data_IF_749530200013
#
_entry.id   IF_749530200013
#
_cell.length_a   1.000
_cell.length_b   1.000
_cell.length_c   1.000
_cell.angle_alpha   90.00
_cell.angle_beta   90.00
_cell.angle_gamma   90.00
#
_symmetry.space_group_name_H-M   'P 1'
#
loop_
_entity.id
_entity.type
_entity.pdbx_description
1 polymer ?
#
# COMPACT_ATOMS: atom_id res chain seq x y z
N UNK A 1 12.98 -7.08 -35.32
CA UNK A 1 12.00 -7.04 -34.74
C UNK A 1 11.73 -7.76 -33.68
N UNK A 2 11.95 -9.43 -34.07
CA UNK A 2 11.67 -10.20 -32.58
C UNK A 2 12.13 -10.11 -31.79
N UNK A 3 13.47 -9.63 -31.75
CA UNK A 3 13.95 -9.56 -30.19
C UNK A 3 13.54 -8.60 -29.72
N UNK A 4 13.25 -6.81 -29.95
CA UNK A 4 12.91 -6.24 -29.12
C UNK A 4 11.50 -6.04 -28.92
N UNK A 5 10.62 -6.91 -29.63
CA UNK A 5 9.25 -7.74 -29.14
C UNK A 5 9.20 -8.45 -28.12
N UNK A 6 10.34 -9.19 -27.82
CA UNK A 6 10.79 -10.20 -26.80
C UNK A 6 11.40 -9.16 -25.77
N UNK A 7 12.32 -8.71 -26.12
CA UNK A 7 12.58 -7.48 -24.71
C UNK A 7 11.40 -6.26 -24.06
N UNK A 8 10.40 -5.89 -24.87
CA UNK A 8 9.39 -5.45 -24.11
C UNK A 8 8.84 -6.17 -23.12
N UNK A 9 8.40 -7.25 -23.94
CA UNK A 9 7.55 -8.68 -23.46
C UNK A 9 8.06 -8.57 -21.94
N UNK A 10 9.64 -9.01 -21.76
CA UNK A 10 9.99 -9.42 -20.24
C UNK A 10 9.80 -7.78 -19.50
N UNK A 11 10.17 -6.93 -20.17
CA UNK A 11 10.23 -5.46 -19.31
C UNK A 11 8.64 -5.42 -18.91
N UNK A 12 7.83 -5.73 -19.96
CA UNK A 12 6.16 -5.49 -19.25
C UNK A 12 6.06 -6.41 -18.23
N UNK A 13 6.61 -7.63 -18.21
CA UNK A 13 6.25 -8.29 -17.20
C UNK A 13 6.85 -8.49 -15.96
N UNK A 14 8.70 -7.57 -16.06
CA UNK A 14 9.07 -7.13 -14.69
C UNK A 14 8.22 -6.03 -13.95
N UNK A 15 7.45 -5.08 -14.59
CA UNK A 15 6.15 -3.98 -14.34
C UNK A 15 5.11 -4.34 -13.81
N UNK A 16 4.80 -5.39 -14.68
CA UNK A 16 3.10 -6.11 -14.35
C UNK A 16 3.34 -7.18 -13.49
N UNK A 17 3.65 -7.68 -13.16
CA UNK A 17 3.83 -9.44 -12.81
C UNK A 17 4.64 -9.24 -11.48
N UNK A 18 5.98 -9.07 -11.77
CA UNK A 18 6.67 -9.00 -10.73
C UNK A 18 6.48 -7.90 -9.82
N UNK A 19 7.05 -6.34 -10.12
CA UNK A 19 6.86 -5.13 -9.64
C UNK A 19 5.99 -4.61 -8.37
N UNK A 20 4.90 -5.46 -8.98
CA UNK A 20 3.53 -4.99 -7.63
C UNK A 20 3.43 -5.88 -6.67
N UNK A 21 3.60 -7.54 -7.10
CA UNK A 21 3.80 -8.45 -6.31
C UNK A 21 5.15 -8.26 -5.15
N UNK A 22 6.04 -7.56 -5.73
CA UNK A 22 6.99 -7.45 -4.96
C UNK A 22 6.85 -6.05 -3.51
N UNK A 23 6.42 -5.41 -4.37
CA UNK A 23 6.42 -3.97 -2.98
C UNK A 23 5.08 -4.51 -2.53
N UNK A 24 4.32 -5.37 -2.89
CA UNK A 24 3.03 -5.68 -1.80
C UNK A 24 3.72 -6.76 -0.88
N UNK A 25 4.50 -7.42 -1.19
CA UNK A 25 5.24 -8.72 -0.13
C UNK A 25 6.38 -7.41 1.04
N UNK A 26 7.25 -6.70 0.33
CA UNK A 26 8.11 -6.29 1.19
C UNK A 26 7.66 -4.90 1.66
N UNK A 27 7.33 -3.89 0.93
CA UNK A 27 6.52 -2.96 1.72
C UNK A 27 6.30 -2.85 3.56
N UNK A 28 5.57 -3.93 3.75
CA UNK A 28 5.52 -4.61 5.12
C UNK A 28 6.69 -5.01 6.04
N UNK A 29 7.93 -5.62 5.45
CA UNK A 29 8.33 -5.98 6.18
C UNK A 29 9.93 -4.31 6.12
N UNK A 30 9.31 -3.65 5.34
CA UNK A 30 10.29 -2.82 5.81
C UNK A 30 9.73 -1.35 6.62
N UNK A 31 8.63 -1.62 6.76
CA UNK A 31 7.79 -0.94 7.87
C UNK A 31 7.11 0.42 6.45
N UNK A 32 7.08 0.22 5.45
CA UNK A 32 6.24 1.22 5.01
C UNK A 32 5.01 1.22 4.50
N UNK A 33 4.22 -0.03 4.87
CA UNK A 33 3.13 -0.68 4.46
C UNK A 33 2.66 -0.91 6.00
N UNK A 34 1.02 -1.39 5.96
CA UNK A 34 0.94 -1.27 6.98
C UNK A 34 0.48 -3.16 6.60
N UNK A 35 0.96 -4.48 7.44
CA UNK A 35 0.60 -5.62 6.64
C UNK A 35 -0.47 -5.78 7.33
N UNK A 36 -0.81 -6.63 5.51
CA UNK A 36 -2.20 -7.54 5.17
C UNK A 36 -1.50 -8.75 5.20
N UNK A 37 -2.06 -10.13 6.51
CA UNK A 37 -1.76 -11.25 5.92
C UNK A 37 -2.55 -11.35 4.40
N UNK A 38 -3.63 -11.24 3.88
CA UNK A 38 -4.26 -11.69 2.58
C UNK A 38 -3.27 -11.60 1.59
N UNK A 39 -2.69 -9.95 1.53
CA UNK A 39 -1.99 -9.40 0.44
C UNK A 39 -0.86 -10.04 -0.03
N UNK A 40 -0.22 -10.20 1.50
CA UNK A 40 0.97 -10.86 1.83
C UNK A 40 1.17 -12.37 1.15
N UNK A 41 -0.07 -13.13 1.45
CA UNK A 41 -0.07 -14.25 0.83
C UNK A 41 -0.22 -14.87 -0.91
N UNK A 42 -0.90 -13.72 -1.22
CA UNK A 42 -1.23 -13.14 -2.61
C UNK A 42 -0.18 -13.48 -3.52
N UNK A 43 0.31 -12.01 -2.90
CA UNK A 43 1.69 -11.19 -3.32
C UNK A 43 2.75 -12.50 -3.42
N UNK A 44 3.80 -13.55 -2.65
CA UNK A 44 3.97 -14.58 -2.49
C UNK A 44 3.69 -15.72 -3.58
N UNK A 45 2.22 -15.95 -3.06
CA UNK A 45 1.71 -17.01 -4.75
C UNK A 45 1.79 -16.41 -6.18
N UNK A 46 1.99 -15.26 -6.40
CA UNK A 46 2.44 -14.23 -7.77
C UNK A 46 3.78 -14.19 -7.66
N UNK A 47 4.97 -14.01 -6.87
CA UNK A 47 5.84 -14.13 -6.63
C UNK A 47 6.45 -15.21 -7.07
N UNK A 48 6.05 -16.61 -6.64
CA UNK A 48 6.08 -17.84 -6.96
C UNK A 48 6.03 -18.14 -8.44
N UNK A 49 4.63 -18.00 -8.89
CA UNK A 49 4.12 -17.82 -10.28
C UNK A 49 5.43 -17.69 -11.37
N UNK A 50 5.54 -16.15 -10.93
CA UNK A 50 6.44 -15.35 -11.65
C UNK A 50 8.22 -15.84 -11.91
N UNK A 51 8.93 -16.62 -10.64
CA UNK A 51 9.76 -17.15 -10.59
C UNK A 51 10.12 -18.44 -11.43
N UNK A 52 8.31 -19.11 -11.45
CA UNK A 52 8.20 -20.63 -11.97
C UNK A 52 8.49 -20.45 -13.59
N UNK A 53 7.91 -19.08 -14.16
CA UNK A 53 7.74 -18.63 -15.43
C UNK A 53 9.22 -18.61 -16.32
N UNK A 54 9.87 -17.65 -15.03
CA UNK A 54 11.45 -17.37 -15.53
C UNK A 54 12.77 -18.94 -15.28
N UNK A 55 12.21 -19.60 -14.58
CA UNK A 55 12.78 -20.99 -14.20
C UNK A 55 12.93 -21.57 -15.31
N UNK A 56 11.78 -21.65 -16.00
CA UNK A 56 11.26 -22.50 -17.15
C UNK A 56 11.75 -21.73 -18.13
N UNK A 57 11.55 -20.65 -18.43
CA UNK A 57 12.56 -19.98 -20.05
C UNK A 57 13.95 -19.77 -19.41
N UNK A 58 14.67 -19.87 -18.09
CA UNK A 58 15.73 -19.91 -18.25
C UNK A 58 16.52 -21.29 -18.27
N UNK A 59 15.48 -22.46 -18.79
CA UNK A 59 16.47 -23.74 -18.65
C UNK A 59 17.48 -24.09 -19.48
N UNK A 60 17.24 -23.47 -21.03
CA UNK A 60 17.90 -23.52 -22.26
C UNK A 60 18.73 -22.33 -22.59
N UNK A 61 18.09 -21.24 -22.08
CA UNK A 61 19.14 -20.45 -22.59
C UNK A 61 19.81 -19.56 -20.82
N UNK A 62 20.95 -18.34 -21.41
CA UNK A 62 21.86 -18.12 -20.68
C UNK A 62 21.33 -16.90 -20.14
N UNK A 63 20.26 -15.82 -20.78
CA UNK A 63 19.91 -14.86 -20.79
C UNK A 63 18.39 -15.02 -20.86
N UNK A 64 17.47 -13.68 -21.03
CA UNK A 64 16.25 -13.55 -20.92
C UNK A 64 15.75 -13.61 -22.75
N UNK A 65 16.78 -12.86 -23.68
CA UNK A 65 16.66 -12.91 -25.06
C UNK A 65 17.63 -12.79 -25.56
N UNK A 66 17.58 -13.96 -26.72
CA UNK A 66 19.43 -14.66 -27.41
C UNK A 66 20.59 -14.70 -26.08
N UNK A 67 21.55 -15.14 -26.85
CA UNK A 67 23.06 -14.94 -26.07
C UNK A 67 24.09 -14.09 -25.32
N UNK A 68 22.89 -12.86 -25.54
CA UNK A 68 23.39 -11.75 -25.00
C UNK A 68 22.84 -10.72 -23.78
N UNK A 69 23.32 -10.58 -22.93
CA UNK A 69 22.79 -9.07 -21.89
C UNK A 69 22.01 -8.35 -23.03
N UNK A 70 20.56 -8.42 -22.31
CA UNK A 70 19.82 -7.03 -23.17
C UNK A 70 18.70 -6.01 -21.80
N UNK A 71 18.40 -5.35 -22.32
CA UNK A 71 17.68 -4.59 -21.40
C UNK A 71 16.30 -5.10 -20.88
N UNK A 72 16.00 -6.54 -20.89
CA UNK A 72 15.02 -7.34 -20.12
C UNK A 72 16.12 -7.95 -18.92
N UNK A 73 17.19 -8.77 -19.22
CA UNK A 73 17.91 -8.95 -17.97
C UNK A 73 18.13 -8.04 -17.27
N UNK A 74 18.23 -6.65 -17.56
CA UNK A 74 18.72 -5.56 -16.38
C UNK A 74 17.25 -5.06 -15.77
N UNK A 75 16.01 -5.37 -16.81
CA UNK A 75 14.93 -5.05 -16.05
C UNK A 75 14.44 -5.80 -15.10
N UNK A 76 14.59 -7.33 -15.37
CA UNK A 76 14.02 -8.07 -14.44
C UNK A 76 15.03 -8.34 -13.13
N UNK A 77 16.09 -8.33 -13.71
CA UNK A 77 17.11 -8.45 -12.62
C UNK A 77 17.11 -7.56 -11.38
N UNK A 78 16.51 -6.31 -11.89
CA UNK A 78 16.23 -5.11 -10.96
C UNK A 78 15.12 -5.24 -9.48
N UNK A 79 14.15 -5.84 -10.38
CA UNK A 79 12.93 -5.56 -9.67
C UNK A 79 12.54 -6.82 -8.94
N UNK A 80 13.75 -7.56 -9.05
CA UNK A 80 14.26 -8.89 -8.24
C UNK A 80 15.08 -8.83 -7.21
N UNK A 81 16.02 -8.01 -7.69
CA UNK A 81 16.64 -7.39 -6.99
C UNK A 81 16.40 -7.28 -5.18
N UNK A 82 15.48 -6.57 -4.90
CA UNK A 82 15.07 -6.32 -3.51
C UNK A 82 14.41 -7.36 -3.02
N UNK A 83 13.67 -8.08 -3.38
CA UNK A 83 13.02 -10.24 -3.11
C UNK A 83 14.50 -10.72 -2.62
N UNK A 84 15.13 -10.81 -3.56
CA UNK A 84 16.73 -11.50 -3.18
C UNK A 84 18.01 -11.10 -1.84
N UNK A 85 17.75 -9.68 -1.85
CA UNK A 85 18.21 -9.08 -0.61
C UNK A 85 17.48 -9.24 0.67
N UNK A 86 16.02 -9.51 0.46
CA UNK A 86 15.15 -9.24 2.07
C UNK A 86 14.11 -10.43 1.62
N UNK A 87 13.76 -11.20 1.35
CA UNK A 87 12.51 -12.02 1.23
C UNK A 87 13.16 -13.76 0.92
N UNK A 88 14.00 -13.83 -0.60
CA UNK A 88 13.94 -15.20 -1.16
C UNK A 88 15.54 -15.97 -0.27
N UNK A 89 14.91 -16.10 0.82
CA UNK A 89 15.88 -16.95 1.76
C UNK A 89 15.99 -18.41 0.84
N UNK A 90 17.36 -18.58 1.81
CA UNK A 90 17.72 -20.35 1.14
C UNK A 90 16.95 -21.48 0.12
N UNK A 91 15.79 -21.33 1.20
CA UNK A 91 14.59 -22.69 0.93
C UNK A 91 13.78 -22.32 0.13
N UNK A 92 13.22 -20.91 0.15
CA UNK A 92 12.10 -20.52 -1.15
C UNK A 92 13.14 -20.32 -2.56
N UNK A 93 14.66 -19.82 -2.71
CA UNK A 93 14.58 -19.92 -4.04
C UNK A 93 15.09 -21.10 -4.53
N UNK A 94 15.34 -22.17 -3.55
CA UNK A 94 16.16 -23.45 -3.60
C UNK A 94 15.41 -24.25 -4.99
N UNK A 95 13.75 -24.17 -5.38
CA UNK A 95 13.45 -24.97 -6.72
C UNK A 95 13.72 -24.17 -7.78
N UNK A 96 13.96 -22.62 -7.65
CA UNK A 96 14.21 -22.15 -9.33
C UNK A 96 15.64 -21.89 -9.17
N UNK A 97 16.31 -22.96 -9.60
CA UNK A 97 17.99 -23.01 -9.76
C UNK A 97 17.88 -22.57 -11.19
N UNK A 98 17.61 -22.34 -11.84
CA UNK A 98 17.78 -21.90 -13.17
C UNK A 98 17.64 -20.29 -13.53
N UNK A 99 16.68 -19.33 -12.32
CA UNK A 99 16.94 -18.43 -11.96
C UNK A 99 18.16 -17.46 -11.14
N UNK A 100 18.09 -18.37 -10.29
CA UNK A 100 19.32 -18.67 -9.07
C UNK A 100 20.80 -18.16 -9.81
N UNK A 101 20.95 -19.08 -11.08
CA UNK A 101 21.87 -19.09 -11.85
C UNK A 101 21.98 -18.16 -12.83
N UNK A 102 21.13 -17.58 -13.45
CA UNK A 102 20.95 -16.16 -13.93
C UNK A 102 20.97 -14.76 -13.34
N UNK A 103 20.41 -14.83 -12.39
CA UNK A 103 20.65 -14.01 -11.26
C UNK A 103 22.19 -13.76 -10.50
N UNK A 104 22.37 -14.96 -10.43
CA UNK A 104 23.89 -14.47 -9.77
C UNK A 104 25.41 -14.48 -10.73
N UNK A 105 24.44 -14.87 -12.00
CA UNK A 105 25.64 -14.39 -13.49
C UNK A 105 25.31 -13.13 -13.61
N UNK A 106 24.64 -12.53 -13.19
CA UNK A 106 24.33 -11.01 -13.93
C UNK A 106 25.13 -10.18 -12.86
N UNK A 107 24.67 -10.47 -11.57
CA UNK A 107 25.12 -9.77 -10.21
C UNK A 107 26.48 -9.89 -10.09
N UNK A 108 27.30 -10.70 -10.78
CA UNK A 108 28.71 -10.81 -10.60
C UNK A 108 29.50 -10.11 -12.41
N UNK A 109 28.38 -9.61 -12.95
CA UNK A 109 29.14 -9.01 -14.41
C UNK A 109 29.99 -7.61 -13.42
N UNK A 110 30.83 -6.93 -14.29
CA UNK A 110 31.75 -6.11 -14.19
C UNK A 110 30.89 -5.22 -14.16
N UNK A 111 29.98 -4.23 -14.80
CA UNK A 111 29.12 -3.36 -15.36
C UNK A 111 27.93 -3.22 -13.75
N UNK A 112 27.17 -4.40 -13.69
CA UNK A 112 26.74 -4.71 -12.56
C UNK A 112 27.52 -4.12 -11.52
N UNK A 113 28.32 -5.00 -10.77
CA UNK A 113 28.98 -4.59 -9.51
C UNK A 113 29.44 -3.04 -9.49
N UNK A 114 29.56 -2.39 -10.85
CA UNK A 114 30.35 -1.07 -10.85
C UNK A 114 29.14 0.12 -10.17
N UNK A 115 27.96 -0.32 -10.29
CA UNK A 115 26.64 0.12 -9.82
C UNK A 115 26.38 -0.59 -8.15
N UNK A 116 26.29 -1.91 -7.95
CA UNK A 116 25.29 -2.13 -6.91
C UNK A 116 26.53 -2.46 -6.34
N UNK A 117 27.43 -2.39 -6.51
CA UNK A 117 28.69 -3.13 -5.28
C UNK A 117 28.66 -4.38 -4.98
N UNK A 118 28.73 -4.57 -3.54
CA UNK A 118 28.71 -6.23 -3.16
C UNK A 118 27.25 -6.22 -2.74
N UNK A 119 26.71 -7.12 -3.30
CA UNK A 119 24.78 -7.46 -3.02
C UNK A 119 25.59 -8.87 -2.33
N UNK A 120 24.40 -8.43 -0.98
CA UNK A 120 23.94 -9.99 0.14
C UNK A 120 22.98 -10.28 -0.17
N UNK A 121 22.89 -11.79 -0.63
CA UNK A 121 21.47 -12.36 -0.40
C UNK A 121 20.86 -12.36 0.76
N UNK A 122 19.66 -12.84 0.91
CA UNK A 122 18.88 -12.79 2.50
C UNK A 122 19.13 -14.56 2.36
N UNK A 123 19.52 -14.30 3.93
CA UNK A 123 19.53 -15.83 4.82
C UNK A 123 18.33 -16.30 5.21
N UNK A 124 17.59 -15.23 5.83
CA UNK A 124 16.28 -15.38 6.56
C UNK A 124 15.56 -14.35 6.09
N UNK A 125 14.05 -14.89 5.79
CA UNK A 125 13.31 -13.49 4.66
C UNK A 125 12.72 -12.74 6.04
N UNK A 126 13.04 -11.44 5.70
CA UNK A 126 12.57 -10.04 6.38
C UNK A 126 11.32 -10.59 7.08
N UNK A 127 11.19 -10.45 8.98
CA UNK A 127 10.01 -10.18 9.03
C UNK A 127 9.30 -9.00 8.85
N UNK A 128 7.90 -8.86 9.21
CA UNK A 128 7.35 -7.47 9.65
C UNK A 128 7.18 -7.38 10.96
N UNK A 129 8.11 -5.82 10.85
CA UNK A 129 8.04 -5.04 11.82
C UNK A 129 6.86 -4.26 12.26
N UNK A 130 5.82 -4.58 13.11
CA UNK A 130 4.63 -3.17 13.36
C UNK A 130 5.65 -2.36 14.16
N UNK A 131 6.04 -2.32 14.79
CA UNK A 131 7.21 -0.71 15.52
C UNK A 131 7.99 -0.32 14.58
N UNK A 132 8.44 -0.85 13.61
CA UNK A 132 9.42 -0.09 12.42
C UNK A 132 8.20 0.87 11.47
N UNK A 133 7.29 0.22 11.36
CA UNK A 133 6.12 0.81 10.98
C UNK A 133 5.56 2.14 11.18
N UNK A 134 5.31 2.21 12.59
CA UNK A 134 4.64 2.83 13.37
C UNK A 134 5.54 4.32 14.03
N UNK A 135 6.98 4.00 13.85
CA UNK A 135 8.05 4.36 13.86
C UNK A 135 8.34 5.69 12.90
N UNK A 136 8.00 4.77 11.27
CA UNK A 136 8.20 5.36 10.18
C UNK A 136 7.13 6.44 9.90
N UNK A 137 5.94 5.65 10.46
CA UNK A 137 4.75 6.65 9.83
C UNK A 137 4.80 8.11 10.79
N UNK A 138 5.56 7.93 12.31
CA UNK A 138 5.94 9.73 13.13
C UNK A 138 6.63 10.42 12.41
N UNK A 139 8.18 9.65 12.10
CA UNK A 139 8.55 10.37 11.24
C UNK A 139 8.49 11.16 9.48
N UNK A 140 7.40 10.49 9.22
CA UNK A 140 6.87 10.93 7.50
C UNK A 140 6.19 11.88 7.51
N UNK A 141 5.53 12.48 8.77
CA UNK A 141 5.02 13.92 9.04
C UNK A 141 5.75 15.22 8.24
N UNK A 142 6.97 14.89 8.19
CA UNK A 142 8.04 16.62 7.74
C UNK A 142 8.57 16.39 6.88
N UNK A 143 8.37 15.28 6.30
CA UNK A 143 9.19 15.20 3.95
C UNK A 143 8.39 14.85 3.60
N UNK A 144 7.94 15.49 2.24
CA UNK A 144 8.07 15.25 1.06
C UNK A 144 6.36 14.70 0.52
N UNK A 145 5.75 16.46 -0.15
CA UNK A 145 5.42 16.47 -1.29
C UNK A 145 5.92 16.72 -2.50
N UNK A 146 5.87 16.06 -3.13
CA UNK A 146 6.36 15.93 -4.66
C UNK A 146 6.80 14.74 -5.10
N UNK A 147 5.85 13.78 -6.30
CA UNK A 147 5.99 12.93 -7.24
C UNK A 147 4.38 12.11 -7.37
N UNK A 148 3.75 13.15 -8.33
CA UNK A 148 3.39 12.39 -9.79
C UNK A 148 2.87 11.68 -10.17
N UNK A 149 1.88 10.67 -10.43
CA UNK A 149 1.16 10.95 -11.90
C UNK A 149 1.31 9.12 -11.94
N UNK A 150 -0.10 8.64 -12.05
CA UNK A 150 -0.74 8.17 -13.24
C UNK A 150 -0.61 6.69 -12.83
N UNK A 151 -1.90 5.44 -13.59
CA UNK A 151 -2.90 5.54 -14.38
C UNK A 151 -4.02 4.19 -14.15
N UNK A 152 -4.94 4.69 -14.75
CA UNK A 152 -5.85 3.82 -15.39
C UNK A 152 -5.65 2.21 -15.12
N UNK A 153 -7.22 1.62 -14.92
CA UNK A 153 -8.91 1.45 -15.53
C UNK A 153 -9.15 0.22 -14.81
N UNK A 154 -10.31 0.09 -14.65
CA UNK A 154 -11.03 -0.82 -14.57
C UNK A 154 -11.53 -2.17 -14.84
N UNK A 155 -12.18 -3.29 -15.34
CA UNK A 155 -13.42 -3.25 -14.27
C UNK A 155 -14.17 -4.34 -13.59
N UNK A 156 -14.74 -4.40 -12.30
CA UNK A 156 -15.99 -4.86 -11.67
C UNK A 156 -15.85 -6.28 -11.83
N UNK A 157 -16.73 -7.14 -11.27
CA UNK A 157 -18.02 -7.13 -9.71
C UNK A 157 -17.81 -8.81 -8.88
N UNK A 158 -17.33 -8.65 -7.88
CA UNK A 158 -19.27 -9.34 -7.03
C UNK A 158 -19.35 -8.44 -5.63
N UNK A 159 -20.38 -8.02 -5.21
CA UNK A 159 -20.94 -7.69 -3.75
C UNK A 159 -20.85 -9.41 -3.02
N UNK A 160 -20.45 -9.61 -1.77
CA UNK A 160 -21.38 -10.20 -1.00
C UNK A 160 -21.64 -9.70 0.27
N UNK A 161 -22.32 -9.55 1.16
CA UNK A 161 -22.69 -8.91 2.53
C UNK A 161 -22.52 -10.01 3.17
N UNK A 162 -21.34 -10.35 4.11
CA UNK A 162 -21.50 -11.17 5.31
C UNK A 162 -20.49 -10.21 6.40
N UNK A 163 -20.90 -9.55 7.25
CA UNK A 163 -20.89 -9.54 9.02
C UNK A 163 -19.40 -9.00 9.17
N UNK A 164 -18.39 -7.79 9.41
CA UNK A 164 -17.64 -7.44 9.56
C UNK A 164 -16.85 -7.64 10.81
N UNK A 165 -15.89 -8.30 10.52
CA UNK A 165 -14.81 -8.80 11.82
C UNK A 165 -14.43 -7.66 12.35
N UNK A 166 -14.76 -6.82 12.19
CA UNK A 166 -14.13 -5.04 13.11
C UNK A 166 -15.21 -5.09 14.40
N UNK A 167 -16.11 -5.32 14.47
CA UNK A 167 -16.76 -5.65 15.94
C UNK A 167 -16.14 -6.62 16.96
N UNK A 168 -15.65 -7.77 16.48
CA UNK A 168 -14.85 -8.30 17.46
C UNK A 168 -13.37 -7.70 17.77
N UNK A 169 -12.73 -7.19 16.93
CA UNK A 169 -11.61 -5.94 17.07
C UNK A 169 -11.54 -4.96 17.75
N UNK A 170 -13.15 -4.37 18.02
CA UNK A 170 -13.34 -3.21 18.72
C UNK A 170 -13.21 -3.26 20.68
N UNK A 171 -13.37 -5.17 20.61
CA UNK A 171 -13.75 -5.25 22.36
C UNK A 171 -12.15 -5.37 22.71
N UNK A 172 -11.37 -5.55 21.90
CA UNK A 172 -9.51 -6.05 22.13
C UNK A 172 -8.67 -5.03 22.14
N UNK A 173 -8.66 -3.63 21.69
CA UNK A 173 -7.74 -2.79 21.59
C UNK A 173 -8.20 -2.03 23.23
N UNK A 174 -6.54 -1.94 24.19
CA UNK A 174 -6.74 -1.27 25.20
C UNK A 174 -6.86 0.55 25.10
N UNK A 175 -7.29 1.17 25.66
CA UNK A 175 -7.90 2.61 25.43
C UNK A 175 -6.61 3.80 26.06
N UNK A 176 -6.46 3.71 24.92
CA UNK A 176 -4.93 5.09 24.61
C UNK A 176 -5.93 6.17 24.61
N UNK A 177 -5.14 7.23 25.76
CA UNK A 177 -5.92 8.56 25.90
C UNK A 177 -6.85 9.26 24.68
N UNK A 178 -7.51 9.97 25.62
CA UNK A 178 -8.28 10.93 24.23
C UNK A 178 -7.35 12.17 23.84
N UNK A 179 -6.99 12.75 22.93
CA UNK A 179 -6.50 13.78 22.45
C UNK A 179 -6.80 15.16 22.75
N UNK A 180 -8.11 15.31 23.45
CA UNK A 180 -9.09 16.61 23.34
C UNK A 180 -8.90 16.47 25.23
N UNK A 181 -8.06 15.72 25.96
CA UNK A 181 -8.36 16.03 27.62
C UNK A 181 -7.66 17.26 28.34
N UNK A 182 -7.01 17.56 27.07
CA UNK A 182 -6.16 18.89 27.42
C UNK A 182 -7.42 19.98 27.03
N UNK A 183 -7.97 19.97 26.67
CA UNK A 183 -8.92 21.53 25.37
C UNK A 183 -10.55 21.81 26.38
N UNK A 184 -10.44 22.99 26.49
CA UNK A 184 -11.90 23.43 27.49
C UNK A 184 -12.67 22.55 26.72
N UNK A 185 -13.47 21.63 27.68
CA UNK A 185 -15.08 21.18 26.95
C UNK A 185 -15.93 22.33 26.91
N UNK A 186 -16.33 22.85 25.79
CA UNK A 186 -17.05 23.70 24.97
C UNK A 186 -18.45 23.30 25.68
N UNK A 187 -19.24 24.02 25.67
CA UNK A 187 -21.01 24.05 25.68
C UNK A 187 -21.90 23.41 24.90
N UNK A 188 -20.91 23.11 23.48
CA UNK A 188 -21.94 22.11 22.88
C UNK A 188 -22.03 20.62 23.29
N UNK A 189 -23.52 19.55 23.01
CA UNK A 189 -23.07 18.57 23.56
C UNK A 189 -23.19 17.98 21.73
N UNK A 190 -22.31 17.26 21.41
CA UNK A 190 -22.04 16.76 20.37
C UNK A 190 -22.80 14.99 19.79
N UNK A 191 -22.85 14.94 21.20
CA UNK A 191 -24.13 13.65 21.20
C UNK A 191 -25.28 14.06 20.47
N UNK A 192 -25.71 14.58 21.57
CA UNK A 192 -27.19 15.43 21.64
C UNK A 192 -27.51 16.00 19.71
N UNK A 193 -26.39 17.09 19.40
CA UNK A 193 -26.04 17.22 18.17
C UNK A 193 -26.78 16.25 17.07
N UNK A 194 -25.61 14.79 16.93
CA UNK A 194 -26.12 13.55 16.23
C UNK A 194 -27.67 13.15 16.77
N UNK A 195 -27.80 13.21 17.70
CA UNK A 195 -29.03 12.69 17.94
C UNK A 195 -30.04 13.24 17.28
N UNK A 196 -30.31 14.96 17.46
CA UNK A 196 -30.85 15.56 16.25
C UNK A 196 -30.73 15.87 14.65
N UNK A 197 -29.29 15.53 14.37
CA UNK A 197 -29.51 15.79 13.19
C UNK A 197 -30.00 14.11 12.58
N UNK A 198 -29.93 13.05 13.09
CA UNK A 198 -30.21 11.71 12.79
C UNK A 198 -31.70 11.47 12.38
N UNK A 199 -32.54 12.43 13.34
CA UNK A 199 -33.64 11.67 13.85
C UNK A 199 -34.97 13.16 13.26
N UNK A 200 -34.39 14.12 13.20
CA UNK A 200 -34.96 15.65 13.05
C UNK A 200 -34.89 15.80 11.39
N UNK A 201 -35.70 16.68 10.61
CA UNK A 201 -35.76 16.62 9.26
C UNK A 201 -34.68 18.29 9.40
N UNK A 202 -33.97 18.52 8.21
CA UNK A 202 -32.77 19.08 7.99
C UNK A 202 -33.09 20.33 8.33
N UNK A 203 -34.34 21.25 8.05
CA UNK A 203 -34.51 22.69 8.73
C UNK A 203 -34.29 22.79 10.36
N UNK A 204 -34.89 21.58 11.06
CA UNK A 204 -34.78 21.44 12.43
C UNK A 204 -33.67 21.63 13.10
N UNK A 205 -32.71 20.41 12.63
CA UNK A 205 -31.56 19.84 12.78
C UNK A 205 -30.22 21.49 12.67
N UNK A 206 -30.53 21.56 11.62
CA UNK A 206 -29.40 22.90 11.26
C UNK A 206 -29.81 24.42 12.07
N UNK A 207 -31.19 24.36 12.23
CA UNK A 207 -31.50 25.61 13.24
C UNK A 207 -31.06 25.31 14.80
N UNK A 208 -30.93 23.72 15.27
CA UNK A 208 -30.50 23.37 16.08
C UNK A 208 -29.19 23.64 16.16
N UNK A 209 -28.07 23.42 15.00
CA UNK A 209 -26.79 23.70 15.29
C UNK A 209 -26.50 24.83 15.69
N UNK A 210 -27.08 25.97 14.81
CA UNK A 210 -26.84 27.12 15.15
C UNK A 210 -26.96 28.32 16.23
N UNK A 211 -27.78 27.78 16.69
CA UNK A 211 -28.70 28.01 18.01
C UNK A 211 -27.56 27.43 19.08
N UNK A 212 -27.13 26.05 19.02
CA UNK A 212 -26.07 25.64 20.44
C UNK A 212 -24.55 25.72 19.83
N UNK A 213 -24.11 26.02 18.87
CA UNK A 213 -23.06 26.19 18.23
C UNK A 213 -21.75 26.96 19.22
N UNK A 214 -21.36 26.71 19.82
CA UNK A 214 -20.16 26.92 20.36
C UNK A 214 -19.07 27.77 19.39
N UNK A 215 -18.93 28.69 18.91
CA UNK A 215 -18.28 29.18 18.45
C UNK A 215 -16.87 29.47 19.06
N UNK A 216 -16.20 29.32 20.40
CA UNK A 216 -14.93 29.65 20.67
C UNK A 216 -14.35 28.47 20.75
N UNK A 217 -15.08 27.20 21.16
CA UNK A 217 -14.08 25.81 21.39
C UNK A 217 -14.44 24.94 20.10
N UNK A 218 -15.21 24.76 18.82
CA UNK A 218 -15.67 24.71 18.05
C UNK A 218 -15.53 25.67 16.48
N UNK A 219 -15.11 24.65 15.80
CA UNK A 219 -14.61 25.39 13.87
C UNK A 219 -15.10 24.59 13.06
N UNK A 220 -16.04 25.35 11.76
CA UNK A 220 -16.33 24.55 11.11
C UNK A 220 -15.98 24.39 9.81
N UNK A 221 -15.32 23.72 9.23
CA UNK A 221 -14.16 23.60 7.93
C UNK A 221 -15.20 22.81 6.81
N UNK A 222 -15.17 23.81 5.53
CA UNK A 222 -15.56 23.02 4.55
C UNK A 222 -14.56 22.72 3.55
N UNK A 223 -14.41 21.33 3.30
CA UNK A 223 -13.64 20.87 2.51
C UNK A 223 -13.71 20.64 1.37
N UNK A 224 -13.07 21.09 0.05
CA UNK A 224 -13.46 20.76 -1.28
C UNK A 224 -11.99 20.21 -1.87
N UNK A 225 -12.28 19.12 -2.35
CA UNK A 225 -11.33 18.35 -2.91
C UNK A 225 -10.37 19.50 -4.18
N UNK A 226 -9.28 19.13 -3.85
CA UNK A 226 -8.35 19.71 -4.95
C UNK A 226 -8.38 19.83 -5.98
N UNK A 227 -8.96 18.48 -7.01
CA UNK A 227 -9.36 18.44 -7.98
C UNK A 227 -10.71 17.65 -8.43
N UNK A 228 -11.48 18.57 -7.99
CA UNK A 228 -12.88 17.71 -8.06
C UNK A 228 -13.54 16.88 -9.49
N UNK A 229 -12.94 17.54 -10.26
CA UNK A 229 -12.88 17.38 -11.56
C UNK A 229 -12.06 15.54 -11.69
N UNK A 230 -11.46 15.03 -10.69
CA UNK A 230 -10.92 13.60 -10.98
C UNK A 230 -11.86 12.58 -10.46
N UNK A 231 -13.23 13.57 -9.84
CA UNK A 231 -14.01 12.54 -9.00
C UNK A 231 -15.33 12.61 -9.77
N UNK A 232 -15.15 11.84 -11.17
CA UNK A 232 -16.37 11.93 -11.73
C UNK A 232 -17.22 10.96 -11.27
N UNK A 233 -17.28 10.37 -10.49
CA UNK A 233 -18.04 9.22 -9.78
C UNK A 233 -18.32 9.48 -8.50
N UNK A 234 -19.73 8.60 -8.05
CA UNK A 234 -19.87 9.23 -6.99
C UNK A 234 -19.27 8.39 -5.73
N UNK A 235 -19.09 7.16 -5.93
CA UNK A 235 -18.14 5.79 -5.56
C UNK A 235 -16.68 6.77 -4.93
N UNK A 236 -16.10 7.20 -6.07
CA UNK A 236 -14.79 7.64 -5.69
C UNK A 236 -14.23 8.68 -4.72
N UNK A 237 -15.89 9.50 -4.31
CA UNK A 237 -15.64 10.51 -2.67
C UNK A 237 -15.85 9.79 -2.12
N UNK A 238 -16.97 8.79 -2.23
CA UNK A 238 -17.37 8.22 -1.23
C UNK A 238 -16.26 6.94 -0.49
N UNK A 239 -15.37 6.73 -1.15
CA UNK A 239 -14.13 6.00 -0.69
C UNK A 239 -13.31 6.61 0.13
N UNK A 240 -12.61 7.98 -0.82
CA UNK A 240 -11.89 9.38 0.48
C UNK A 240 -12.77 9.54 1.23
N UNK A 241 -13.87 9.85 1.81
CA UNK A 241 -14.28 10.42 2.74
C UNK A 241 -14.97 9.13 3.65
N UNK A 242 -15.04 8.05 3.24
CA UNK A 242 -14.86 6.82 4.32
C UNK A 242 -13.52 6.85 4.62
N UNK A 243 -12.39 6.65 3.88
CA UNK A 243 -11.10 6.51 4.12
C UNK A 243 -10.36 7.58 5.33
N UNK A 244 -11.23 8.90 5.20
CA UNK A 244 -10.97 9.64 5.94
C UNK A 244 -11.76 9.36 7.14
N UNK A 245 -12.98 9.70 7.52
CA UNK A 245 -13.67 9.08 8.45
C UNK A 245 -12.87 8.30 9.18
N UNK A 246 -12.41 7.29 8.32
CA UNK A 246 -11.73 6.09 9.74
C UNK A 246 -10.70 6.25 10.12
N UNK A 247 -10.17 7.44 9.53
CA UNK A 247 -8.85 8.17 10.43
C UNK A 247 -8.72 8.76 11.01
N UNK A 248 -10.58 9.64 11.31
CA UNK A 248 -10.62 10.56 12.32
C UNK A 248 -11.58 9.89 13.37
N UNK A 249 -11.69 8.64 12.79
CA UNK A 249 -12.86 7.87 14.33
C UNK A 249 -12.52 8.03 15.51
N UNK A 250 -10.66 8.47 16.21
CA UNK A 250 -10.70 8.66 17.30
C UNK A 250 -11.10 10.05 17.58
N UNK A 251 -11.48 11.02 16.88
CA UNK A 251 -11.99 11.87 17.02
C UNK A 251 -13.71 11.89 17.44
N UNK A 252 -14.38 10.85 16.53
CA UNK A 252 -16.00 10.67 16.78
C UNK A 252 -16.74 11.55 18.20
N UNK A 253 -15.87 11.77 18.81
CA UNK A 253 -16.68 12.16 20.51
C UNK A 253 -16.64 13.95 20.19
N UNK A 254 -15.88 14.65 19.47
CA UNK A 254 -15.73 15.81 19.74
C UNK A 254 -15.69 16.46 17.70
N UNK A 255 -16.17 15.62 17.07
CA UNK A 255 -16.28 16.02 15.89
C UNK A 255 -17.54 15.13 14.91
N UNK A 256 -18.26 16.01 14.42
CA UNK A 256 -19.08 15.55 13.51
C UNK A 256 -19.15 15.74 11.72
N UNK A 257 -19.49 15.25 10.87
CA UNK A 257 -19.59 15.32 9.46
C UNK A 257 -19.44 14.20 8.46
#
# INVERSE_FOLDING_TARGET
>A
QLEQSLIQQWISFADNEILPAACSWLFPCLGLMQFNKQSSKKAKEDIEKALQVLNNHLLTKTYLVDERITQADISVFCTLLSLYQHVLEPAFRKPYQNVNRWFTTLMHQPQFKAILGDVTLCDKMAQVDAKKFAELQKKGKDKVGKAKEEKQEKPKEEVNEELDETELVLAQEPKSKDPFEKFPKGSFNMDEFKRVYSNEPEKVSIEYFWNKFDKENYSVWFCEYLFPQELSLIFMSCNLITGMFQRLDKMRKNAFG
#
